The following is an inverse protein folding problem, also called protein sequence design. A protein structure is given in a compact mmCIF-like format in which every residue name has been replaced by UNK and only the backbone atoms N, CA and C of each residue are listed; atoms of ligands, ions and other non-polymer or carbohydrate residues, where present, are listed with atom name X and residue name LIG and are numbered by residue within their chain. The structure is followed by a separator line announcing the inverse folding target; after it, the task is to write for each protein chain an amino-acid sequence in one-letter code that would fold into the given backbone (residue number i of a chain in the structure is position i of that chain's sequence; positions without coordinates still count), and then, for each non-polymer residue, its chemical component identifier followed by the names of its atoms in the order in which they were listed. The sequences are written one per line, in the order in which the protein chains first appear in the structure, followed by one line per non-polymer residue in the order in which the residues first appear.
data_IF_871588587671
#
_entry.id   IF_871588587671
#
_cell.length_a   1.000
_cell.length_b   1.000
_cell.length_c   1.000
_cell.angle_alpha   90.00
_cell.angle_beta   90.00
_cell.angle_gamma   90.00
#
_symmetry.space_group_name_H-M   'P 1'
#
loop_
_entity.id
_entity.type
_entity.pdbx_description
1 polymer ?
#
# COMPACT_ATOMS: atom_id res chain seq x y z
N UNK A 1 -8.55 1.36 18.74
CA UNK A 1 -7.49 2.25 18.21
C UNK A 1 -7.97 3.71 17.50
N UNK A 2 -7.21 4.58 16.90
CA UNK A 2 -7.26 5.31 16.92
C UNK A 2 -7.08 6.19 15.72
N UNK A 3 -7.76 6.06 14.34
CA UNK A 3 -7.45 6.64 12.77
C UNK A 3 -8.62 7.77 12.54
N UNK A 4 -7.65 8.67 12.33
CA UNK A 4 -8.10 10.02 11.29
C UNK A 4 -8.23 9.61 9.92
N UNK A 5 -9.13 10.24 9.24
CA UNK A 5 -9.65 10.56 7.82
C UNK A 5 -9.79 11.59 7.76
N UNK A 6 -8.73 11.90 6.36
CA UNK A 6 -8.87 13.10 5.96
C UNK A 6 -9.47 13.08 4.50
N UNK A 7 -10.50 13.75 4.55
CA UNK A 7 -11.70 14.30 3.57
C UNK A 7 -12.16 15.45 2.68
N UNK A 8 -12.65 15.29 1.87
CA UNK A 8 -12.61 16.88 1.31
C UNK A 8 -13.69 16.70 0.10
N UNK A 9 -14.87 17.40 0.06
CA UNK A 9 -16.02 16.88 -0.53
C UNK A 9 -16.69 16.05 -0.77
N UNK A 10 -16.41 15.23 0.98
CA UNK A 10 -17.19 13.80 0.60
C UNK A 10 -16.17 12.86 0.59
N UNK A 11 -15.40 13.25 -0.39
CA UNK A 11 -13.87 11.82 -0.52
C UNK A 11 -12.70 11.92 0.14
N UNK A 12 -12.77 9.98 0.08
CA UNK A 12 -12.09 9.76 1.74
C UNK A 12 -10.23 10.02 0.84
N UNK A 13 -9.68 10.69 0.95
CA UNK A 13 -8.23 10.98 0.41
C UNK A 13 -7.62 10.15 1.43
N UNK A 14 -7.42 10.22 2.37
CA UNK A 14 -6.18 9.89 3.20
C UNK A 14 -6.44 9.67 4.52
N UNK A 15 -5.59 8.61 5.16
CA UNK A 15 -6.20 8.23 6.48
C UNK A 15 -4.43 7.94 7.18
N UNK A 16 -4.95 8.06 8.52
CA UNK A 16 -3.66 7.63 9.41
C UNK A 16 -3.85 7.33 10.94
N UNK A 17 -3.28 6.33 11.10
CA UNK A 17 -3.30 5.74 12.49
C UNK A 17 -2.00 6.41 13.64
N UNK A 18 -2.91 7.31 14.45
CA UNK A 18 -2.12 7.96 15.63
C UNK A 18 -1.36 8.82 14.98
N UNK A 19 -0.12 9.20 15.37
CA UNK A 19 1.12 9.85 15.11
C UNK A 19 2.01 9.09 13.56
N UNK A 20 1.27 8.27 12.60
CA UNK A 20 1.65 7.77 12.18
C UNK A 20 1.93 8.41 11.15
N UNK A 21 2.14 8.48 9.33
CA UNK A 21 1.91 8.81 8.36
C UNK A 21 0.98 9.12 7.66
N UNK A 22 0.26 10.22 7.08
CA UNK A 22 -0.58 10.03 6.10
C UNK A 22 -0.01 9.05 4.78
N UNK A 23 -1.26 7.97 4.72
CA UNK A 23 -1.72 7.00 3.30
C UNK A 23 -2.67 7.17 2.88
N UNK A 24 -2.69 7.34 1.70
CA UNK A 24 -3.70 7.27 0.58
C UNK A 24 -4.87 6.59 0.50
N UNK A 25 -6.68 6.72 0.24
CA UNK A 25 -7.36 5.65 -0.12
C UNK A 25 -6.86 4.97 -1.67
N UNK A 26 -7.05 3.95 -1.35
CA UNK A 26 -7.03 2.92 -3.05
C UNK A 26 -7.16 3.55 -4.03
N UNK A 27 -8.60 4.30 -3.99
CA UNK A 27 -9.40 5.16 -4.84
C UNK A 27 -8.55 6.35 -5.07
N UNK A 28 -7.80 7.10 -4.17
CA UNK A 28 -6.99 8.45 -4.14
C UNK A 28 -5.87 7.90 -5.18
N UNK A 29 -5.14 6.75 -4.76
CA UNK A 29 -3.51 5.74 -5.59
C UNK A 29 -4.22 5.63 -6.74
N UNK A 30 -5.26 4.96 -7.04
CA UNK A 30 -5.79 4.68 -8.75
C UNK A 30 -6.12 5.30 -9.35
N UNK A 31 -6.17 6.79 -8.92
CA UNK A 31 -6.49 8.06 -9.65
C UNK A 31 -4.69 8.79 -10.19
N UNK A 32 -3.95 8.46 -9.40
CA UNK A 32 -2.65 9.09 -8.91
C UNK A 32 -1.48 7.84 -8.69
N UNK A 33 -1.49 6.75 -9.47
CA UNK A 33 -0.15 5.82 -9.20
C UNK A 33 0.74 5.84 -9.17
N UNK A 34 1.51 7.37 -9.39
CA UNK A 34 2.86 8.00 -9.65
C UNK A 34 2.97 8.30 -8.10
N UNK A 35 1.84 8.42 -7.25
CA UNK A 35 2.01 9.17 -5.83
C UNK A 35 3.23 8.23 -4.86
N UNK A 36 3.12 7.13 -5.17
CA UNK A 36 4.04 6.13 -4.15
C UNK A 36 4.51 5.10 -5.06
N UNK A 37 5.56 4.71 -4.62
CA UNK A 37 6.56 3.53 -4.87
C UNK A 37 5.91 1.82 -4.89
N UNK A 38 5.98 1.65 -6.62
CA UNK A 38 4.98 0.22 -6.36
C UNK A 38 6.04 -0.77 -6.33
N UNK A 39 5.43 -2.18 -5.38
CA UNK A 39 5.98 -3.21 -5.55
C UNK A 39 5.26 -4.01 -6.09
N UNK A 40 5.49 -5.16 -6.70
CA UNK A 40 5.12 -6.13 -7.28
C UNK A 40 4.99 -7.45 -6.69
N UNK A 41 3.77 -8.21 -6.11
CA UNK A 41 4.15 -9.40 -5.38
C UNK A 41 3.56 -10.58 -6.52
N UNK A 42 4.17 -11.64 -6.13
CA UNK A 42 3.73 -13.11 -7.14
C UNK A 42 2.35 -13.19 -7.02
N UNK A 43 1.72 -13.85 -7.97
CA UNK A 43 0.63 -14.32 -8.02
C UNK A 43 -0.30 -14.99 -6.96
N UNK A 44 0.70 -16.34 -6.06
CA UNK A 44 0.12 -16.58 -5.07
C UNK A 44 0.17 -16.27 -4.06
N UNK A 45 0.47 -14.78 -3.55
CA UNK A 45 -0.04 -13.74 -2.59
C UNK A 45 -0.94 -13.25 -2.75
N UNK A 46 -1.70 -12.71 -4.04
CA UNK A 46 -3.01 -12.07 -4.08
C UNK A 46 -4.01 -12.54 -2.98
N UNK A 47 -4.58 -13.19 -2.68
CA UNK A 47 -5.55 -13.67 -1.97
C UNK A 47 -5.27 -13.58 -0.49
N UNK A 48 -3.94 -13.66 0.17
CA UNK A 48 -3.64 -13.19 0.90
C UNK A 48 -3.80 -11.59 1.24
N UNK A 49 -3.61 -10.98 1.00
CA UNK A 49 -3.15 -10.02 0.61
C UNK A 49 -4.69 -9.07 0.27
N UNK A 50 -5.51 -9.74 -0.48
CA UNK A 50 -7.07 -9.28 -0.42
C UNK A 50 -7.23 -9.35 0.79
N UNK A 51 -6.76 -10.57 1.96
CA UNK A 51 -7.47 -10.57 2.90
C UNK A 51 -7.10 -9.85 4.18
N UNK A 52 -5.98 -8.75 3.98
CA UNK A 52 -5.57 -8.50 5.43
C UNK A 52 -4.11 -9.08 5.77
N UNK A 53 -3.72 -9.97 5.03
CA UNK A 53 -2.33 -10.37 5.14
C UNK A 53 -0.90 -9.62 4.80
N UNK A 54 0.04 -9.64 5.75
CA UNK A 54 1.36 -8.95 5.29
C UNK A 54 1.84 -9.64 4.13
N UNK A 55 2.47 -9.25 3.37
CA UNK A 55 3.39 -9.70 2.81
C UNK A 55 4.79 -10.41 3.04
N UNK A 56 5.37 -11.04 2.76
CA UNK A 56 6.40 -11.61 3.33
C UNK A 56 7.83 -11.44 2.14
N UNK A 57 8.84 -11.84 2.58
CA UNK A 57 9.73 -11.60 2.01
C UNK A 57 9.84 -12.65 0.36
N UNK A 58 9.79 -13.92 0.45
CA UNK A 58 9.29 -14.71 -0.53
C UNK A 58 8.13 -14.51 -1.80
N UNK A 59 7.16 -13.75 -1.22
CA UNK A 59 6.19 -12.95 -2.38
C UNK A 59 6.88 -11.70 -3.19
N UNK A 60 8.08 -11.30 -3.06
CA UNK A 60 8.82 -9.90 -3.26
C UNK A 60 9.87 -10.40 -4.24
N UNK A 61 10.18 -11.72 -3.99
CA UNK A 61 11.50 -12.20 -4.49
C UNK A 61 11.24 -13.47 -5.34
N UNK A 62 10.29 -14.17 -5.17
CA UNK A 62 9.60 -14.81 -6.38
C UNK A 62 9.79 -13.99 -7.79
N UNK A 63 10.04 -15.48 -8.65
CA UNK A 63 9.86 -14.89 -10.29
C UNK A 63 9.49 -14.35 -11.00
N UNK A 64 7.82 -14.24 -10.42
CA UNK A 64 6.63 -13.08 -10.68
C UNK A 64 6.51 -11.88 -10.14
N UNK A 65 7.30 -11.61 -8.88
CA UNK A 65 7.77 -11.01 -8.22
C UNK A 65 8.29 -9.51 -9.01
N UNK A 66 8.17 -8.15 -8.70
CA UNK A 66 9.19 -6.91 -9.33
C UNK A 66 9.48 -6.00 -8.19
N UNK A 67 10.50 -6.35 -7.21
CA UNK A 67 11.21 -5.23 -6.31
C UNK A 67 11.64 -4.51 -6.79
N UNK A 68 11.53 -3.32 -6.15
CA UNK A 68 11.83 -1.90 -6.40
C UNK A 68 12.48 -1.21 -5.61
N UNK A 69 14.02 -0.72 -5.79
CA UNK A 69 14.47 -0.05 -4.11
C UNK A 69 13.34 0.61 -3.15
N UNK A 70 13.30 0.75 -2.42
CA UNK A 70 12.77 1.41 -1.23
C UNK A 70 12.91 1.85 -0.11
N UNK A 71 13.47 2.90 0.41
CA UNK A 71 13.97 3.46 1.52
C UNK A 71 13.32 2.42 2.82
N UNK A 72 14.19 2.10 3.89
CA UNK A 72 13.58 1.87 5.31
C UNK A 72 12.13 2.16 5.88
N UNK A 73 11.21 1.74 5.76
CA UNK A 73 10.08 2.49 6.81
C UNK A 73 9.48 4.00 6.02
N UNK A 74 9.76 3.46 4.76
CA UNK A 74 8.88 4.12 3.82
C UNK A 74 7.49 3.75 3.14
N UNK A 75 6.44 4.41 3.19
CA UNK A 75 5.31 3.53 2.81
C UNK A 75 5.48 3.38 1.38
N UNK A 76 4.95 1.79 0.97
CA UNK A 76 4.93 1.77 -0.39
C UNK A 76 3.59 1.09 -0.56
N UNK A 77 3.31 0.89 -1.65
CA UNK A 77 1.66 0.44 -2.51
C UNK A 77 2.86 -0.80 -3.08
N UNK A 78 2.04 -2.34 -2.70
CA UNK A 78 1.85 -3.60 -3.43
C UNK A 78 0.27 -3.48 -4.12
N UNK A 79 0.28 -4.72 -5.47
CA UNK A 79 -0.34 -4.54 -6.26
C UNK A 79 -0.05 -6.73 -6.50
#
# INVERSE_FOLDING_TARGET
EHIEILSVNQDLLFFRQRDGPYLPSLRLLHQYPFMMTRQQVDRGAIRFILSGANIMCPGLTSPGAKMVPAEQDKPVVSF
#
